data_IF_887330542098
#
_entry.id   IF_887330542098
#
_cell.length_a   1.000
_cell.length_b   1.000
_cell.length_c   1.000
_cell.angle_alpha   90.00
_cell.angle_beta   90.00
_cell.angle_gamma   90.00
#
_symmetry.space_group_name_H-M   'P 1'
#
loop_
_entity.id
_entity.type
_entity.pdbx_description
1 polymer ?
#
# COMPACT_ATOMS: atom_id res chain seq x y z
N UNK A 1 27.87 -11.93 26.33
CA UNK A 1 27.75 -11.04 25.42
C UNK A 1 26.17 -11.24 24.73
N UNK A 2 25.48 -10.99 25.06
CA UNK A 2 23.49 -11.15 25.03
C UNK A 2 23.46 -9.96 23.65
N UNK A 3 23.31 -10.86 22.39
CA UNK A 3 22.89 -9.81 21.38
C UNK A 3 21.67 -9.13 21.35
N UNK A 4 21.26 -7.73 22.17
CA UNK A 4 20.13 -7.27 21.78
C UNK A 4 19.63 -6.97 20.66
N UNK A 5 18.52 -8.34 20.77
CA UNK A 5 17.48 -8.18 19.51
C UNK A 5 16.86 -6.90 19.43
N UNK A 6 16.82 -6.13 18.51
CA UNK A 6 16.15 -5.02 18.11
C UNK A 6 15.15 -5.66 17.28
N UNK A 7 13.75 -5.48 18.31
CA UNK A 7 12.24 -5.85 18.08
C UNK A 7 12.15 -4.23 16.53
N UNK A 8 12.00 -4.84 15.32
CA UNK A 8 11.21 -3.66 15.34
C UNK A 8 10.15 -3.08 15.17
N UNK A 9 10.41 -2.00 15.20
CA UNK A 9 8.90 -0.73 15.35
C UNK A 9 7.97 -0.90 14.83
N UNK A 10 7.14 -1.87 15.36
CA UNK A 10 5.36 -2.33 14.93
C UNK A 10 4.63 -1.15 14.78
N UNK A 11 4.10 -0.42 13.96
CA UNK A 11 2.57 0.18 14.30
C UNK A 11 1.15 -0.48 13.65
N UNK A 12 0.44 -0.25 14.65
CA UNK A 12 -0.66 -1.00 14.12
C UNK A 12 -2.27 -0.45 14.67
N UNK A 13 -3.06 -0.07 13.08
CA UNK A 13 -4.36 0.90 13.19
C UNK A 13 -5.69 0.35 12.73
N UNK A 14 -6.74 -0.07 13.35
CA UNK A 14 -8.20 -0.19 12.66
C UNK A 14 -8.66 1.22 12.13
N UNK A 15 -9.57 0.83 11.17
CA UNK A 15 -10.12 1.54 10.38
C UNK A 15 -11.62 0.85 10.17
N UNK A 16 -12.88 1.93 10.50
CA UNK A 16 -13.77 1.86 9.90
C UNK A 16 -13.82 1.78 8.18
N UNK A 17 -14.34 1.07 7.47
CA UNK A 17 -14.38 0.97 5.87
C UNK A 17 -16.17 1.54 5.50
N UNK A 18 -15.93 2.25 4.49
CA UNK A 18 -17.24 2.94 3.93
C UNK A 18 -17.11 2.52 2.50
N UNK A 19 -17.66 2.03 2.22
CA UNK A 19 -18.32 2.02 -0.02
C UNK A 19 -19.02 2.77 -0.27
N UNK A 20 -18.70 3.52 -1.52
CA UNK A 20 -20.10 4.27 -2.52
C UNK A 20 -20.81 3.10 -2.62
N UNK A 21 -22.27 3.90 -2.93
CA UNK A 21 -23.65 2.89 -2.57
C UNK A 21 -23.57 1.83 -1.75
N UNK A 22 -23.15 2.41 -0.24
CA UNK A 22 -24.07 1.30 0.60
C UNK A 22 -23.40 0.34 1.22
N UNK A 23 -22.06 -0.18 1.07
CA UNK A 23 -21.19 -0.99 1.53
C UNK A 23 -20.52 -0.45 2.83
N UNK A 24 -20.08 -1.55 3.60
CA UNK A 24 -19.38 -0.95 4.99
C UNK A 24 -18.05 -2.09 5.26
N UNK A 25 -17.17 -2.28 6.25
CA UNK A 25 -16.97 -2.93 6.34
C UNK A 25 -15.43 -2.51 7.68
N UNK A 26 -14.34 -3.24 7.96
CA UNK A 26 -12.98 -3.37 9.01
C UNK A 26 -11.97 -3.48 7.92
N UNK A 27 -11.10 -2.39 8.40
CA UNK A 27 -9.39 -2.59 8.08
C UNK A 27 -8.38 -2.28 9.05
N UNK A 28 -7.74 -3.56 9.05
CA UNK A 28 -6.42 -3.45 9.78
C UNK A 28 -5.09 -3.57 8.96
N UNK A 29 -4.09 -1.98 9.43
CA UNK A 29 -3.23 -1.95 8.71
C UNK A 29 -2.06 -1.58 9.64
N UNK A 30 -0.98 -2.42 9.50
CA UNK A 30 0.14 -3.03 10.34
C UNK A 30 1.29 -2.25 9.98
N UNK A 31 2.18 -1.38 10.10
CA UNK A 31 3.54 -1.17 9.36
C UNK A 31 4.56 -1.69 10.21
N UNK A 32 5.37 -2.29 10.05
CA UNK A 32 6.47 -2.81 10.31
C UNK A 32 8.09 -2.35 9.97
N UNK A 33 8.74 -1.58 10.51
CA UNK A 33 10.43 -1.58 10.16
C UNK A 33 10.98 -2.04 10.36
N UNK A 34 11.79 -2.47 9.43
CA UNK A 34 13.10 -3.24 8.95
C UNK A 34 14.16 -3.14 9.61
N UNK A 35 15.05 -3.92 10.26
CA UNK A 35 16.69 -3.70 10.78
C UNK A 35 17.14 -3.22 9.50
N UNK A 36 17.42 -3.38 8.60
CA UNK A 36 18.28 -2.51 7.23
C UNK A 36 17.17 -1.11 6.87
N UNK A 37 16.61 -0.64 7.58
CA UNK A 37 16.18 1.03 7.48
C UNK A 37 14.92 0.58 6.79
N UNK A 38 14.43 -0.28 5.96
CA UNK A 38 12.95 -0.50 5.00
C UNK A 38 11.81 -0.77 5.62
N UNK A 39 10.91 -1.05 4.72
CA UNK A 39 9.74 -1.19 5.92
C UNK A 39 8.52 -2.03 5.40
N UNK A 40 7.44 -2.84 5.83
CA UNK A 40 6.55 -4.07 5.88
C UNK A 40 5.43 -2.90 5.78
N UNK A 41 4.49 -3.25 5.09
CA UNK A 41 3.04 -2.26 5.27
C UNK A 41 1.88 -3.88 4.96
N UNK A 42 1.40 -4.32 6.02
CA UNK A 42 0.64 -4.93 5.78
C UNK A 42 -1.36 -4.39 5.83
N UNK A 43 -2.06 -4.83 4.54
CA UNK A 43 -3.74 -4.01 5.26
C UNK A 43 -4.15 -5.75 4.84
N UNK A 44 -5.11 -5.44 5.89
CA UNK A 44 -6.31 -6.40 5.88
C UNK A 44 -7.79 -5.91 6.06
N UNK A 45 -8.56 -6.01 4.71
CA UNK A 45 -10.04 -4.97 5.05
C UNK A 45 -11.26 -6.44 4.83
N UNK A 46 -11.58 -6.30 5.78
CA UNK A 46 -13.53 -7.15 5.95
C UNK A 46 -14.44 -6.52 5.12
N UNK A 47 -14.60 -6.09 3.77
CA UNK A 47 -16.16 -5.52 3.06
C UNK A 47 -16.92 -6.33 3.26
N UNK A 48 -17.89 -5.68 3.56
CA UNK A 48 -19.44 -6.12 3.23
C UNK A 48 -20.49 -5.19 2.36
N UNK A 49 -20.98 -5.61 1.83
CA UNK A 49 -22.60 -5.31 0.66
C UNK A 49 -23.65 -5.90 -0.12
N UNK A 50 -24.46 -5.96 0.88
CA UNK A 50 -25.76 -6.87 1.21
C UNK A 50 -25.52 -8.09 1.93
N UNK A 51 -25.48 -9.40 0.73
CA UNK A 51 -25.50 -10.57 1.83
C UNK A 51 -23.80 -11.03 0.98
N UNK A 52 -23.31 -10.13 0.22
CA UNK A 52 -21.90 -10.64 0.22
C UNK A 52 -20.64 -10.14 1.07
N UNK A 53 -19.80 -10.73 1.57
CA UNK A 53 -18.14 -10.10 2.45
C UNK A 53 -17.22 -11.00 1.59
N UNK A 54 -16.24 -9.65 1.63
CA UNK A 54 -14.83 -9.84 0.94
C UNK A 54 -13.86 -9.46 1.84
N UNK A 55 -13.10 -10.49 1.51
CA UNK A 55 -11.77 -10.08 2.61
C UNK A 55 -11.02 -9.62 1.13
N UNK A 56 -10.35 -8.44 1.71
CA UNK A 56 -8.82 -8.30 1.18
C UNK A 56 -7.57 -8.46 1.95
N UNK A 57 -6.66 -8.65 1.04
CA UNK A 57 -5.16 -8.53 1.91
C UNK A 57 -3.91 -7.86 1.15
N UNK A 58 -3.09 -6.88 1.30
CA UNK A 58 -2.12 -6.58 0.44
C UNK A 58 -0.92 -6.37 1.79
N UNK A 59 0.05 -6.52 0.93
CA UNK A 59 1.30 -6.67 1.84
C UNK A 59 2.61 -6.29 0.75
N UNK A 60 3.20 -5.33 1.05
CA UNK A 60 4.08 -4.81 0.58
C UNK A 60 5.90 -4.36 1.01
N UNK A 61 6.76 -4.98 0.79
CA UNK A 61 7.88 -4.69 1.36
C UNK A 61 8.45 -3.71 0.23
N UNK A 62 9.29 -2.53 0.74
CA UNK A 62 10.29 -1.48 0.65
C UNK A 62 11.34 -1.79 1.35
N UNK A 63 12.95 -1.63 0.72
CA UNK A 63 13.71 -1.17 1.16
C UNK A 63 14.36 0.38 1.74
N UNK A 64 14.82 0.85 2.36
CA UNK A 64 15.46 2.23 3.30
C UNK A 64 15.27 3.09 2.11
N UNK A 65 15.49 3.33 0.51
CA UNK A 65 15.14 4.17 -0.03
C UNK A 65 13.70 4.32 -0.52
N UNK A 66 13.04 3.30 -0.22
CA UNK A 66 11.67 3.24 -0.87
C UNK A 66 10.90 2.65 -1.96
N UNK A 67 12.12 1.87 -2.20
CA UNK A 67 11.91 0.74 -3.30
C UNK A 67 11.16 -0.39 -3.22
N UNK A 68 9.95 -0.69 -4.03
CA UNK A 68 9.40 -1.89 -3.71
C UNK A 68 10.74 -3.28 -3.82
N UNK A 69 10.58 -4.03 -2.91
CA UNK A 69 10.77 -5.68 -3.35
C UNK A 69 9.88 -6.35 -3.32
N UNK A 70 9.21 -6.66 -3.00
CA UNK A 70 7.97 -7.32 -2.93
C UNK A 70 6.24 -7.07 -2.90
N UNK A 71 5.40 -7.55 -3.24
CA UNK A 71 3.95 -7.41 -3.65
C UNK A 71 3.22 -8.39 -2.95
N UNK A 72 2.37 -8.77 -2.13
CA UNK A 72 1.14 -9.71 -2.21
C UNK A 72 0.11 -8.88 -2.32
N UNK A 73 -1.15 -9.28 -2.97
CA UNK A 73 -2.42 -8.63 -3.35
C UNK A 73 -3.24 -10.31 -3.30
N UNK A 74 -4.21 -10.19 -2.70
CA UNK A 74 -5.41 -10.96 -2.97
C UNK A 74 -6.37 -10.42 -2.20
N UNK A 75 -7.64 -11.00 -2.80
CA UNK A 75 -9.35 -10.75 -2.55
C UNK A 75 -10.33 -12.01 -2.90
N UNK A 76 -11.42 -12.04 -1.97
CA UNK A 76 -12.31 -13.01 -2.55
C UNK A 76 -13.20 -12.95 -1.70
N UNK A 77 -13.91 -13.74 -1.30
CA UNK A 77 -15.39 -14.11 -0.57
C UNK A 77 -14.35 -14.10 1.15
N UNK A 78 -14.78 -13.97 2.09
CA UNK A 78 -14.48 -14.32 3.66
C UNK A 78 -14.21 -15.45 3.89
N UNK A 79 -13.37 -15.86 4.51
CA UNK A 79 -13.42 -17.15 5.14
C UNK A 79 -13.02 -18.24 4.20
N UNK A 80 -13.22 -18.41 2.99
CA UNK A 80 -12.40 -19.05 1.46
C UNK A 80 -11.34 -18.77 1.20
N UNK A 81 -11.05 -19.73 -0.21
CA UNK A 81 -9.39 -19.52 -0.45
C UNK A 81 -9.64 -18.28 -1.46
N UNK A 82 -8.94 -17.36 -1.73
CA UNK A 82 -8.87 -16.25 -2.49
C UNK A 82 -9.14 -16.34 -3.84
N UNK A 83 -10.21 -15.97 -4.57
CA UNK A 83 -10.53 -16.15 -5.81
C UNK A 83 -9.25 -15.19 -6.96
N UNK A 84 -8.56 -14.14 -6.13
CA UNK A 84 -7.44 -13.68 -6.83
C UNK A 84 -6.26 -13.66 -6.14
N UNK A 85 -4.97 -14.06 -6.32
CA UNK A 85 -3.80 -13.88 -5.27
C UNK A 85 -2.86 -13.65 -6.66
N UNK A 86 -2.10 -12.53 -6.04
CA UNK A 86 -0.79 -11.82 -7.07
C UNK A 86 0.47 -12.07 -6.10
N UNK A 87 1.32 -12.42 -6.54
CA UNK A 87 2.63 -12.30 -5.77
C UNK A 87 3.91 -11.75 -6.86
N UNK A 88 4.28 -10.55 -6.29
CA UNK A 88 4.99 -9.81 -7.36
C UNK A 88 6.73 -9.69 -6.40
N UNK A 89 7.53 -10.14 -6.57
CA UNK A 89 8.93 -9.63 -6.50
C UNK A 89 9.86 -8.16 -7.77
N UNK A 90 10.64 -7.68 -7.01
CA UNK A 90 11.15 -6.99 -7.98
C UNK A 90 12.64 -6.93 -8.05
N UNK A 91 13.36 -6.54 -9.14
CA UNK A 91 14.79 -6.44 -9.42
C UNK A 91 14.71 -5.56 -9.80
N UNK A 92 16.63 -5.44 -10.75
CA UNK A 92 16.62 -4.20 -11.45
C UNK A 92 16.22 -4.47 -12.71
N UNK A 93 15.43 -5.65 -13.20
CA UNK A 93 15.13 -6.24 -14.85
C UNK A 93 13.65 -5.69 -14.87
N UNK A 94 12.99 -5.46 -13.56
CA UNK A 94 11.32 -5.30 -13.72
C UNK A 94 10.78 -6.12 -12.26
N UNK A 95 9.50 -6.65 -12.95
CA UNK A 95 8.50 -6.80 -11.79
C UNK A 95 8.04 -9.02 -12.54
N UNK A 96 8.82 -9.56 -11.37
CA UNK A 96 8.53 -11.08 -11.66
C UNK A 96 6.98 -11.22 -10.60
N UNK A 97 6.27 -11.80 -11.36
CA UNK A 97 4.40 -11.99 -11.55
C UNK A 97 4.08 -12.90 -10.85
N UNK A 98 3.44 -13.91 -9.91
CA UNK A 98 2.58 -15.09 -9.85
C UNK A 98 1.38 -14.96 -9.28
N UNK A 99 0.40 -14.68 -10.62
CA UNK A 99 -1.03 -14.54 -10.75
C UNK A 99 -1.94 -16.18 -10.36
N UNK A 100 -2.80 -15.68 -9.38
CA UNK A 100 -3.30 -17.51 -9.26
C UNK A 100 -4.81 -16.47 -8.94
N UNK A 101 -5.32 -17.19 -10.49
CA UNK A 101 -6.73 -16.70 -10.62
C UNK A 101 -7.79 -18.59 -10.23
N UNK A 102 -8.77 -18.24 -9.27
CA UNK A 102 -9.23 -19.53 -8.52
C UNK A 102 -8.27 -20.39 -8.54
N UNK A 103 -7.02 -20.10 -7.93
CA UNK A 103 -6.08 -21.14 -8.21
C UNK A 103 -5.45 -21.83 -8.88
N UNK A 104 -5.27 -21.55 -10.06
CA UNK A 104 -4.63 -21.65 -11.73
C UNK A 104 -3.87 -20.25 -11.98
N UNK A 105 -2.08 -21.53 -11.32
CA UNK A 105 -0.83 -19.61 -11.16
C UNK A 105 -0.75 -19.64 -13.08
N UNK A 106 -0.57 -18.27 -12.95
CA UNK A 106 -0.02 -17.61 -14.33
C UNK A 106 1.41 -16.82 -13.72
N UNK A 107 2.53 -17.44 -14.24
CA UNK A 107 4.32 -16.52 -14.31
C UNK A 107 3.90 -15.29 -15.75
N UNK A 108 4.13 -14.15 -15.07
CA UNK A 108 4.45 -13.05 -15.72
C UNK A 108 5.79 -11.93 -15.69
N UNK A 109 6.87 -12.27 -16.51
CA UNK A 109 8.17 -10.74 -16.25
C UNK A 109 7.60 -10.21 -17.07
N UNK A 110 7.39 -8.80 -15.95
CA UNK A 110 6.86 -7.56 -16.64
C UNK A 110 7.87 -6.40 -16.55
N UNK A 111 9.19 -5.96 -17.94
CA UNK A 111 10.36 -5.71 -17.55
C UNK A 111 10.54 -4.28 -17.09
N UNK A 112 11.17 -3.77 -16.42
CA UNK A 112 10.93 -2.00 -16.25
C UNK A 112 11.55 -1.19 -17.56
N UNK A 113 10.89 -0.57 -18.11
CA UNK A 113 11.09 0.44 -19.01
C UNK A 113 12.46 1.15 -18.71
N UNK A 114 13.36 1.37 -19.20
CA UNK A 114 14.67 2.00 -18.77
C UNK A 114 14.51 3.70 -18.60
N UNK A 115 14.60 3.97 -17.23
CA UNK A 115 15.05 5.41 -16.56
C UNK A 115 13.36 5.47 -15.86
N UNK A 116 12.74 4.20 -15.64
CA UNK A 116 11.77 4.48 -14.76
C UNK A 116 12.08 4.59 -13.41
N UNK A 117 11.78 5.32 -12.70
CA UNK A 117 12.13 5.37 -11.36
C UNK A 117 11.13 4.63 -10.20
N UNK A 118 11.14 3.79 -9.01
CA UNK A 118 10.63 2.86 -8.75
C UNK A 118 10.17 3.25 -7.52
N UNK A 119 11.57 4.12 -6.98
CA UNK A 119 11.75 4.59 -5.57
C UNK A 119 10.74 5.53 -4.93
N UNK A 120 9.78 5.28 -4.43
CA UNK A 120 8.67 6.33 -3.64
C UNK A 120 9.44 6.98 -2.29
N UNK A 121 10.03 8.23 -2.64
CA UNK A 121 10.49 9.05 -1.27
C UNK A 121 9.28 9.09 0.03
N UNK A 122 7.72 9.32 -0.98
CA UNK A 122 6.98 9.18 0.26
C UNK A 122 6.64 8.62 1.15
N UNK A 123 7.07 7.52 0.81
CA UNK A 123 7.29 5.95 1.65
C UNK A 123 7.79 6.10 2.87
N UNK A 124 8.89 7.28 2.62
CA UNK A 124 9.99 7.41 3.97
C UNK A 124 9.87 8.33 4.81
N UNK A 125 8.63 9.52 4.17
CA UNK A 125 8.94 11.22 4.47
C UNK A 125 8.34 10.95 6.04
N UNK A 126 7.54 10.30 7.07
CA UNK A 126 7.36 10.49 8.08
C UNK A 126 8.36 9.56 8.61
N UNK A 127 9.13 8.75 8.32
CA UNK A 127 9.84 8.22 9.09
C UNK A 127 11.55 8.49 9.26
N UNK A 128 11.75 9.27 8.27
CA UNK A 128 13.17 9.62 8.03
C UNK A 128 13.24 10.80 7.10
N UNK A 129 12.59 11.18 6.54
CA UNK A 129 12.17 12.95 5.61
C UNK A 129 11.47 13.62 5.66
N UNK A 130 11.33 14.62 6.87
CA UNK A 130 10.24 15.28 6.95
C UNK A 130 9.56 16.35 5.71
N UNK A 131 8.30 16.26 5.15
CA UNK A 131 8.44 16.82 3.81
C UNK A 131 7.89 18.16 3.87
N UNK A 132 8.38 18.82 2.96
CA UNK A 132 7.93 20.38 2.61
C UNK A 132 6.71 20.57 1.92
N UNK A 133 5.43 21.79 2.61
CA UNK A 133 4.46 21.84 1.77
C UNK A 133 5.05 21.89 0.34
N UNK A 134 4.30 21.25 -0.94
CA UNK A 134 4.62 21.38 -1.95
C UNK A 134 5.75 20.21 -2.55
N UNK A 135 6.05 19.01 -1.64
CA UNK A 135 6.79 18.35 -2.32
C UNK A 135 6.29 17.15 -2.94
N UNK A 136 6.90 16.86 -3.77
CA UNK A 136 6.02 16.06 -4.46
C UNK A 136 7.04 14.46 -5.03
N UNK A 137 6.70 13.29 -4.90
CA UNK A 137 7.62 12.12 -4.99
C UNK A 137 6.96 11.79 -6.55
N UNK A 138 7.62 11.10 -7.32
CA UNK A 138 7.55 10.61 -8.38
C UNK A 138 7.69 9.35 -8.67
N UNK A 139 6.86 7.98 -8.81
CA UNK A 139 7.59 6.69 -8.47
C UNK A 139 6.21 5.86 -10.01
N UNK A 140 6.86 4.57 -9.86
CA UNK A 140 6.23 3.94 -11.35
C UNK A 140 5.94 2.93 -10.08
N UNK A 141 4.76 2.70 -9.84
CA UNK A 141 4.21 1.21 -8.75
C UNK A 141 3.44 0.52 -9.85
N UNK A 142 3.79 -0.64 -9.40
CA UNK A 142 3.60 -1.63 -10.04
C UNK A 142 1.92 -2.29 -9.97
N UNK A 143 0.91 -2.70 -10.93
CA UNK A 143 -0.55 -2.78 -11.05
C UNK A 143 -0.33 -4.48 -11.04
N UNK A 144 -0.49 -4.89 -9.73
CA UNK A 144 -0.73 -6.50 -9.93
C UNK A 144 -1.99 -7.28 -10.73
N UNK A 145 -3.31 -6.04 -10.95
CA UNK A 145 -4.66 -7.00 -11.22
C UNK A 145 -4.37 -6.47 -12.96
N UNK A 146 -3.58 -5.50 -13.71
CA UNK A 146 -3.61 -5.42 -15.02
C UNK A 146 -1.80 -5.62 -15.41
N UNK A 147 -1.17 -6.05 -14.42
CA UNK A 147 0.50 -6.65 -14.81
C UNK A 147 1.23 -5.56 -15.49
N UNK A 148 1.01 -3.90 -15.15
CA UNK A 148 1.35 -2.82 -15.83
C UNK A 148 2.31 -2.16 -14.76
N UNK A 149 3.34 -1.38 -15.15
CA UNK A 149 3.75 0.01 -14.28
C UNK A 149 2.73 0.90 -14.94
N UNK A 150 2.55 1.56 -13.78
CA UNK A 150 1.38 3.04 -13.56
C UNK A 150 2.10 4.21 -12.71
N UNK A 151 2.39 5.23 -13.65
CA UNK A 151 2.96 6.13 -13.06
C UNK A 151 2.21 6.80 -11.53
N UNK A 152 2.94 6.88 -10.56
CA UNK A 152 2.05 7.49 -9.31
C UNK A 152 3.11 8.82 -8.93
N UNK A 153 2.06 9.86 -8.80
CA UNK A 153 2.56 11.38 -7.75
C UNK A 153 2.27 11.06 -6.43
N UNK A 154 2.66 11.61 -5.46
CA UNK A 154 2.15 11.76 -3.98
C UNK A 154 2.89 13.41 -3.84
N UNK A 155 1.61 14.22 -3.67
CA UNK A 155 2.19 15.65 -3.45
C UNK A 155 1.76 15.43 -1.59
N UNK A 156 2.90 16.46 -1.16
CA UNK A 156 2.45 16.40 0.26
C UNK A 156 1.85 18.13 0.42
N UNK A 157 0.33 18.06 0.80
CA UNK A 157 0.10 19.42 0.49
C UNK A 157 -0.11 20.16 1.48
N UNK A 158 0.30 19.66 2.74
CA UNK A 158 0.47 20.14 4.03
C UNK A 158 -0.43 19.94 5.27
N UNK A 159 -0.39 20.73 6.55
CA UNK A 159 -1.22 20.60 7.90
C UNK A 159 -2.31 20.75 7.16
N UNK A 160 -3.39 19.30 8.30
CA UNK A 160 -4.67 18.99 7.47
C UNK A 160 -5.43 19.05 8.96
N UNK A 161 -7.06 19.06 8.90
CA UNK A 161 -7.66 18.46 10.29
C UNK A 161 -7.27 17.18 11.00
N UNK A 162 -6.40 17.47 12.25
CA UNK A 162 -6.02 15.71 12.61
C UNK A 162 -5.05 15.47 12.28
N UNK A 163 -3.95 16.01 11.29
CA UNK A 163 -3.12 15.50 10.76
C UNK A 163 -2.18 15.87 9.95
N UNK A 164 -1.59 15.78 8.39
CA UNK A 164 -1.15 16.11 7.24
C UNK A 164 -1.91 15.01 5.99
N UNK A 165 -1.67 16.16 5.12
CA UNK A 165 -3.00 16.02 3.65
C UNK A 165 -1.46 15.52 2.63
N UNK A 166 -1.64 13.63 2.29
CA UNK A 166 -0.91 13.58 1.43
C UNK A 166 -2.30 13.38 0.42
N UNK A 167 -1.92 13.58 -1.18
CA UNK A 167 -2.56 13.63 -2.58
C UNK A 167 -1.86 12.60 -3.07
N UNK A 168 -2.36 11.74 -3.60
CA UNK A 168 -2.23 10.65 -4.57
C UNK A 168 -2.61 10.60 -5.79
N UNK A 169 -1.87 10.86 -6.89
CA UNK A 169 -2.56 10.64 -8.49
C UNK A 169 -1.80 9.41 -8.68
N UNK A 170 -2.93 8.48 -9.11
CA UNK A 170 -2.02 7.12 -10.04
C UNK A 170 -3.24 7.06 -11.15
N UNK A 171 -2.43 7.40 -11.95
CA UNK A 171 -3.51 7.25 -13.23
C UNK A 171 -4.44 8.22 -13.20
N UNK A 172 -5.98 8.10 -13.59
CA UNK A 172 -6.98 8.82 -13.40
C UNK A 172 -7.42 8.76 -12.24
N UNK A 173 -7.03 8.17 -11.38
CA UNK A 173 -7.42 7.86 -9.83
C UNK A 173 -6.55 9.20 -8.91
N UNK A 174 -7.47 9.51 -7.90
CA UNK A 174 -6.91 10.72 -6.84
C UNK A 174 -7.25 9.47 -6.00
N UNK A 175 -6.84 9.92 -4.73
CA UNK A 175 -6.43 9.59 -3.83
C UNK A 175 -5.80 10.29 -2.45
N UNK A 176 -7.35 11.00 -1.59
CA UNK A 176 -6.45 11.61 -0.55
C UNK A 176 -6.06 11.10 0.93
N UNK A 177 -5.43 11.12 1.46
CA UNK A 177 -4.79 10.55 2.62
C UNK A 177 -3.97 11.50 3.60
N UNK A 178 -4.60 11.98 4.90
CA UNK A 178 -4.45 12.01 6.02
C UNK A 178 -3.81 11.24 6.87
N UNK A 179 -2.58 11.86 7.49
CA UNK A 179 -1.20 10.49 7.89
C UNK A 179 -1.06 11.85 9.23
N UNK A 180 -0.86 11.17 10.60
CA UNK A 180 -0.67 11.22 11.69
C UNK A 180 0.84 11.72 11.50
N UNK A 181 1.56 12.33 12.60
CA UNK A 181 3.10 12.80 12.39
C UNK A 181 4.36 11.21 12.37
N UNK A 182 3.77 10.25 12.20
CA UNK A 182 4.17 9.46 12.39
C UNK A 182 3.67 8.71 10.72
N UNK A 183 3.08 9.07 10.03
CA UNK A 183 2.66 9.22 8.79
C UNK A 183 1.93 7.68 8.62
N UNK A 184 1.23 7.49 9.90
CA UNK A 184 -0.20 6.36 10.04
C UNK A 184 -1.00 6.89 9.71
N UNK A 185 -1.96 6.63 8.64
CA UNK A 185 -2.81 6.62 7.96
C UNK A 185 -4.37 6.81 8.99
N UNK A 186 -4.50 8.34 9.29
CA UNK A 186 -5.90 8.41 9.81
C UNK A 186 -7.10 8.34 9.06
N UNK A 187 -7.20 9.08 7.62
CA UNK A 187 -8.26 9.32 6.78
C UNK A 187 -7.44 8.98 5.99
N UNK A 188 -8.54 7.59 4.57
CA UNK A 188 -7.86 7.67 3.46
C UNK A 188 -9.58 7.94 2.43
N UNK A 189 -9.34 8.10 1.30
CA UNK A 189 -10.68 8.28 0.80
C UNK A 189 -10.28 8.62 -0.57
N UNK A 190 -10.85 7.73 -1.86
CA UNK A 190 -11.03 7.80 -3.45
C UNK A 190 -12.19 7.92 -3.54
N UNK A 191 -12.51 7.89 -4.68
CA UNK A 191 -14.05 7.56 -4.90
C UNK A 191 -14.77 6.61 -4.60
N UNK A 192 -14.63 5.63 -5.08
CA UNK A 192 -15.43 4.43 -4.16
C UNK A 192 -14.96 4.16 -3.05
N UNK A 193 -14.47 4.81 -2.13
CA UNK A 193 -14.30 3.84 -0.35
C UNK A 193 -13.34 5.16 0.17
N UNK A 194 -14.24 5.19 1.30
CA UNK A 194 -13.43 6.13 2.55
C UNK A 194 -13.09 4.93 3.79
N UNK A 195 -11.86 5.05 4.31
CA UNK A 195 -11.82 4.46 5.67
C UNK A 195 -10.82 5.63 6.50
N UNK A 196 -11.61 5.55 7.77
CA UNK A 196 -11.35 5.89 8.90
C UNK A 196 -11.29 5.28 10.30
N UNK A 197 -9.75 5.95 10.63
CA UNK A 197 -9.01 5.56 12.11
C UNK A 197 -10.20 5.06 12.96
N UNK A 198 -10.15 3.95 13.91
CA UNK A 198 -10.71 4.25 15.03
C UNK A 198 -10.06 4.62 16.00
#
# INVERSE_FOLDING_TARGET
>A
MIPLVLVGLQATVQYHVTLEGGGQGTARLTQTKRPEGGKVVRLIANLRRGNSAIEVRTESTFDKDGNPLRKVQSYGPAGRAPQHEAIVTFDADGANAVVRERGVPKVSKVPLVPKLNRANAAETWFFSTKPKVGDVAKAWTFDPDNLEWVPTETTYVGPSKGGHLLRVMRRDRKTETVVDDKGLPIRLQDSAMTLERR
#
